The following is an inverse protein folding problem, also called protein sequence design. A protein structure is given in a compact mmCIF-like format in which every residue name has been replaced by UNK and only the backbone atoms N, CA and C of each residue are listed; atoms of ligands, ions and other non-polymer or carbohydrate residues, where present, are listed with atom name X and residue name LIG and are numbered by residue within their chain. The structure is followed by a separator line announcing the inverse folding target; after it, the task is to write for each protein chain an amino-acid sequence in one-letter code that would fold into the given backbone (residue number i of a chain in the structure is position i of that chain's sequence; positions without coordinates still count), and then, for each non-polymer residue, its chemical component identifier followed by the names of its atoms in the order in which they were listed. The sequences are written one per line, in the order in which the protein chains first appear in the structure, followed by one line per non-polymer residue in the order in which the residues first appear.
data_IF_025398082007
#
_entry.id   IF_025398082007
#
_cell.length_a   1.000
_cell.length_b   1.000
_cell.length_c   1.000
_cell.angle_alpha   90.00
_cell.angle_beta   90.00
_cell.angle_gamma   90.00
#
_symmetry.space_group_name_H-M   'P 1'
#
loop_
_entity.id
_entity.type
_entity.pdbx_description
1 polymer ?
#
# COMPACT_ATOMS: atom_id res chain seq x y z
N UNK A 1 -15.71 4.92 -3.49
CA UNK A 1 -16.47 4.77 -4.32
C UNK A 1 -17.53 4.63 -3.73
N UNK A 2 -18.81 4.96 -4.78
CA UNK A 2 -20.22 4.81 -3.63
C UNK A 2 -20.63 3.66 -4.16
N UNK A 3 -21.90 3.00 -3.68
CA UNK A 3 -22.24 1.99 -3.73
C UNK A 3 -23.52 2.42 -4.46
N UNK A 4 -24.49 1.53 -4.47
CA UNK A 4 -26.03 2.17 -5.53
C UNK A 4 -27.05 3.24 -4.88
N UNK A 5 -26.53 3.09 -3.40
CA UNK A 5 -27.68 4.16 -2.95
C UNK A 5 -27.11 5.12 -2.60
N UNK A 6 -25.70 5.75 -3.21
CA UNK A 6 -25.05 6.37 -2.46
C UNK A 6 -24.11 6.83 -1.91
N UNK A 7 -23.99 6.03 -1.33
CA UNK A 7 -23.13 5.56 0.32
C UNK A 7 -21.57 5.35 0.07
N UNK A 8 -21.10 6.53 0.90
CA UNK A 8 -19.55 6.39 0.62
C UNK A 8 -18.97 4.82 1.20
N UNK A 9 -18.64 3.89 0.09
CA UNK A 9 -18.03 2.96 0.30
C UNK A 9 -16.59 2.43 -0.14
N UNK A 10 -15.85 1.68 0.25
CA UNK A 10 -14.49 0.75 0.11
C UNK A 10 -14.87 -0.85 0.18
N UNK A 11 -13.91 -1.27 -0.88
CA UNK A 11 -13.75 -2.47 -1.67
C UNK A 11 -13.50 -2.85 -2.91
N UNK A 12 -14.06 -4.01 -2.95
CA UNK A 12 -13.49 -4.37 -4.68
C UNK A 12 -15.01 -3.90 -5.98
N UNK A 13 -14.27 -4.12 -7.04
CA UNK A 13 -15.06 -4.22 -8.06
C UNK A 13 -15.58 -5.43 -8.51
N UNK A 14 -17.19 -5.06 -8.47
CA UNK A 14 -17.42 -6.76 -9.22
C UNK A 14 -17.07 -7.14 -10.76
N UNK A 15 -16.85 -8.37 -10.88
CA UNK A 15 -16.60 -8.95 -12.00
C UNK A 15 -17.17 -7.96 -13.10
N UNK A 16 -16.44 -7.76 -13.93
CA UNK A 16 -16.82 -6.85 -15.45
C UNK A 16 -17.80 -6.02 -15.10
N UNK A 17 -17.77 -5.23 -13.79
CA UNK A 17 -18.76 -3.73 -13.65
C UNK A 17 -17.38 -2.51 -13.03
N UNK A 18 -18.55 -1.60 -12.38
CA UNK A 18 -18.23 -0.74 -11.75
C UNK A 18 -18.74 -0.75 -11.05
N UNK A 19 -19.55 -1.62 -10.40
CA UNK A 19 -20.44 -1.58 -8.63
C UNK A 19 -19.12 -2.17 -7.95
N UNK A 20 -18.97 -1.19 -6.57
CA UNK A 20 -18.30 -1.71 -5.65
C UNK A 20 -19.41 -2.38 -4.57
N UNK A 21 -18.10 -3.76 -4.41
CA UNK A 21 -18.63 -4.89 -3.18
C UNK A 21 -17.75 -4.41 -2.01
N UNK A 22 -18.76 -3.64 -1.02
CA UNK A 22 -18.21 -3.01 0.47
C UNK A 22 -17.34 -4.38 1.19
N UNK A 23 -16.48 -4.13 1.06
CA UNK A 23 -15.33 -4.65 2.57
C UNK A 23 -14.34 -4.08 2.28
N UNK A 24 -14.42 -3.78 3.79
CA UNK A 24 -13.28 -3.00 5.24
C UNK A 24 -12.66 -4.54 5.58
N UNK A 25 -13.08 -5.75 5.75
CA UNK A 25 -12.50 -6.70 6.73
C UNK A 25 -12.33 -7.87 5.81
N UNK A 26 -10.94 -7.60 4.74
CA UNK A 26 -10.44 -9.16 3.64
C UNK A 26 -9.67 -9.50 4.42
N UNK A 27 -9.28 -10.68 4.62
CA UNK A 27 -8.99 -11.86 5.19
C UNK A 27 -8.02 -12.11 4.81
N UNK A 28 -7.39 -11.63 3.57
CA UNK A 28 -6.09 -11.43 3.03
C UNK A 28 -5.36 -10.59 3.25
N UNK A 29 -5.78 -9.43 4.16
CA UNK A 29 -5.21 -8.24 4.47
C UNK A 29 -5.14 -7.60 5.66
N UNK A 30 -4.28 -6.99 6.24
CA UNK A 30 -3.53 -7.28 7.51
C UNK A 30 -4.67 -6.72 8.14
N UNK A 31 -4.44 -6.72 9.83
CA UNK A 31 -5.40 -6.82 10.73
C UNK A 31 -5.82 -5.33 10.81
N UNK A 32 -4.93 -3.93 10.98
CA UNK A 32 -5.42 -3.04 10.89
C UNK A 32 -6.04 -2.22 9.64
N UNK A 33 -6.45 -3.13 8.71
CA UNK A 33 -6.86 -2.94 7.20
C UNK A 33 -8.07 -1.89 7.22
N UNK A 34 -9.31 -2.79 8.52
CA UNK A 34 -10.42 -2.33 8.89
C UNK A 34 -10.18 -1.06 9.21
N UNK A 35 -9.56 -0.64 10.48
CA UNK A 35 -9.18 0.29 11.34
C UNK A 35 -8.90 1.34 10.23
N UNK A 36 -8.16 1.22 9.44
CA UNK A 36 -7.54 2.37 8.60
C UNK A 36 -8.72 2.87 7.50
N UNK A 37 -9.38 1.73 6.82
CA UNK A 37 -10.49 1.98 5.69
C UNK A 37 -11.40 2.79 6.43
N UNK A 38 -12.09 2.36 7.67
CA UNK A 38 -13.18 3.45 8.43
C UNK A 38 -12.59 4.52 8.91
N UNK A 39 -11.51 4.56 8.95
CA UNK A 39 -10.57 5.98 9.38
C UNK A 39 -11.00 7.23 8.56
N UNK A 40 -10.49 6.25 7.15
CA UNK A 40 -10.55 6.89 5.81
C UNK A 40 -11.44 7.43 5.37
N UNK A 41 -12.81 6.37 5.57
CA UNK A 41 -14.54 6.68 5.34
C UNK A 41 -14.73 7.74 6.33
N UNK A 42 -14.22 8.01 7.13
CA UNK A 42 -15.04 8.72 8.39
C UNK A 42 -14.53 9.94 7.90
N UNK A 43 -12.95 10.35 8.03
CA UNK A 43 -12.71 11.78 7.52
C UNK A 43 -13.23 12.15 6.10
N UNK A 44 -13.16 11.40 4.83
CA UNK A 44 -13.96 11.61 3.61
C UNK A 44 -15.31 11.89 4.16
N UNK A 45 -16.74 11.76 4.86
CA UNK A 45 -17.31 11.76 5.36
C UNK A 45 -17.37 13.58 5.85
N UNK A 46 -16.40 13.60 7.15
CA UNK A 46 -16.44 14.83 7.77
C UNK A 46 -16.00 16.20 7.07
N UNK A 47 -14.81 15.83 5.69
CA UNK A 47 -14.58 16.91 5.31
C UNK A 47 -15.25 16.59 3.92
N UNK A 48 -16.07 16.26 3.56
CA UNK A 48 -16.92 16.36 2.29
C UNK A 48 -15.71 15.96 1.21
N UNK A 49 -15.11 15.20 1.24
CA UNK A 49 -14.08 14.55 0.10
C UNK A 49 -14.70 13.96 -0.53
N UNK A 50 -14.70 13.68 -1.90
CA UNK A 50 -15.70 12.99 -2.42
C UNK A 50 -14.67 12.19 -2.96
N UNK A 51 -15.50 10.50 -3.66
CA UNK A 51 -14.96 9.16 -4.02
C UNK A 51 -15.06 9.82 -5.77
N UNK A 52 -13.75 9.32 -5.87
CA UNK A 52 -13.59 9.22 -8.06
C UNK A 52 -14.84 8.11 -8.35
N UNK A 53 -15.52 9.10 -9.15
CA UNK A 53 -16.50 7.65 -10.28
C UNK A 53 -15.32 7.66 -11.34
N UNK A 54 -15.44 6.27 -11.65
CA UNK A 54 -14.85 5.79 -13.28
C UNK A 54 -15.39 6.71 -14.41
N UNK A 55 -17.04 6.14 -14.15
CA UNK A 55 -17.65 6.55 -15.48
C UNK A 55 -17.39 7.85 -16.08
N UNK A 56 -17.80 8.94 -14.80
CA UNK A 56 -17.97 10.17 -14.73
C UNK A 56 -16.59 10.99 -15.13
N UNK A 57 -14.96 9.92 -14.77
CA UNK A 57 -13.99 10.67 -14.37
C UNK A 57 -13.85 11.77 -13.45
N UNK A 58 -14.79 11.97 -12.39
CA UNK A 58 -14.81 12.99 -11.36
C UNK A 58 -14.41 12.18 -9.64
N UNK A 59 -14.18 12.96 -8.90
CA UNK A 59 -14.26 12.57 -7.58
C UNK A 59 -12.46 13.32 -7.72
N UNK A 60 -12.62 12.81 -5.88
CA UNK A 60 -10.79 13.38 -5.23
C UNK A 60 -10.17 11.63 -5.47
N UNK A 61 -11.20 10.80 -4.28
CA UNK A 61 -9.81 9.75 -4.12
C UNK A 61 -10.71 8.47 -4.32
N UNK A 62 -9.57 8.07 -5.25
CA UNK A 62 -9.46 6.72 -6.31
C UNK A 62 -9.19 5.27 -5.23
N UNK A 63 -8.32 5.34 -4.68
CA UNK A 63 -7.62 4.00 -4.00
C UNK A 63 -7.39 4.40 -2.96
N UNK A 64 -7.07 3.62 -1.67
CA UNK A 64 -6.20 3.77 -0.84
C UNK A 64 -5.47 2.27 -0.80
N UNK A 65 -3.95 2.80 -0.58
CA UNK A 65 -3.18 1.61 -0.44
C UNK A 65 -2.86 1.57 0.91
N UNK A 66 -2.59 0.77 1.10
CA UNK A 66 -1.92 0.13 2.82
C UNK A 66 -0.96 -1.10 2.55
N UNK A 67 -0.14 -0.27 3.01
CA UNK A 67 1.54 -1.18 3.20
C UNK A 67 2.09 -1.38 4.60
N UNK A 68 1.99 -2.83 4.62
CA UNK A 68 2.75 -3.10 6.70
C UNK A 68 4.35 -3.45 6.07
N UNK A 69 4.97 -3.09 7.12
CA UNK A 69 6.38 -3.80 7.12
C UNK A 69 5.91 -4.92 8.38
N UNK A 70 6.21 -6.35 8.53
CA UNK A 70 5.55 -7.41 8.87
C UNK A 70 6.91 -7.61 10.11
N UNK A 71 7.75 -7.19 9.99
CA UNK A 71 9.03 -7.31 11.33
C UNK A 71 8.77 -5.85 11.80
N UNK A 72 9.01 -4.88 11.12
CA UNK A 72 9.21 -3.65 12.02
C UNK A 72 7.43 -3.38 12.58
N UNK A 73 6.68 -4.16 12.03
CA UNK A 73 5.42 -3.51 12.27
C UNK A 73 5.08 -2.05 12.07
N UNK A 74 5.68 -1.70 10.97
CA UNK A 74 5.43 -0.01 10.39
C UNK A 74 4.23 0.14 9.30
N UNK A 75 3.31 0.73 9.35
CA UNK A 75 2.44 1.23 8.51
C UNK A 75 2.43 2.87 7.54
N UNK A 76 2.03 2.27 6.11
CA UNK A 76 1.87 3.26 5.67
C UNK A 76 0.59 3.43 4.67
N UNK A 77 0.11 4.35 4.31
CA UNK A 77 -1.21 4.68 3.81
C UNK A 77 -0.88 5.70 2.50
N UNK A 78 -1.55 5.67 1.81
CA UNK A 78 -1.13 5.89 0.72
C UNK A 78 -2.44 6.44 -0.12
N UNK A 79 -3.33 7.26 -0.32
CA UNK A 79 -4.49 7.80 -1.00
C UNK A 79 -4.16 8.31 -2.50
N UNK A 80 -4.57 7.54 -3.42
CA UNK A 80 -4.52 7.84 -4.78
C UNK A 80 -5.98 8.81 -5.38
N UNK A 81 -5.19 9.68 -5.58
CA UNK A 81 -6.13 11.04 -5.66
C UNK A 81 -6.17 11.51 -7.45
N UNK A 82 -7.10 11.43 -7.30
CA UNK A 82 -7.46 12.47 -9.17
C UNK A 82 -7.43 13.95 -8.89
N UNK A 83 -6.71 14.92 -8.25
CA UNK A 83 -6.81 16.23 -8.06
C UNK A 83 -6.89 17.00 -9.36
N UNK A 84 -6.85 18.55 -9.52
CA UNK A 84 -7.16 19.51 -10.02
C UNK A 84 -5.89 19.97 -10.27
N UNK A 85 -5.31 20.39 -11.41
CA UNK A 85 -4.14 21.26 -11.83
C UNK A 85 -3.98 22.35 -11.01
N UNK A 86 -5.06 23.28 -10.66
CA UNK A 86 -4.95 24.13 -9.64
C UNK A 86 -4.81 24.16 -8.30
N UNK A 87 -5.10 22.80 -7.84
CA UNK A 87 -5.02 22.49 -6.62
C UNK A 87 -3.49 21.69 -6.27
N UNK A 88 -3.09 20.88 -7.15
CA UNK A 88 -1.57 20.79 -7.65
C UNK A 88 -0.71 21.90 -7.29
N UNK A 89 -0.87 23.34 -8.26
CA UNK A 89 0.15 24.68 -7.96
C UNK A 89 -0.14 25.14 -6.78
N UNK A 90 -1.13 24.87 -5.90
CA UNK A 90 -1.29 25.29 -4.66
C UNK A 90 -0.66 24.46 -3.35
N UNK A 91 -0.26 23.03 -3.96
CA UNK A 91 0.27 21.99 -2.64
C UNK A 91 -1.09 21.37 -1.84
N UNK A 92 -2.44 22.03 -2.69
CA UNK A 92 -3.64 21.71 -2.19
C UNK A 92 -3.84 19.98 -2.04
N UNK A 93 -3.42 19.26 -1.67
CA UNK A 93 -3.74 17.78 -1.99
C UNK A 93 -4.94 16.98 -1.79
N UNK A 94 -5.34 17.50 -0.48
CA UNK A 94 -6.77 17.03 0.41
C UNK A 94 -7.78 18.19 0.98
N UNK A 95 -8.51 18.32 1.55
CA UNK A 95 -9.66 18.71 1.98
C UNK A 95 -9.29 18.91 3.53
N UNK A 96 -8.79 19.67 4.08
CA UNK A 96 -8.48 19.23 5.88
C UNK A 96 -7.57 17.92 6.07
N UNK A 97 -6.09 18.04 5.81
CA UNK A 97 -5.35 17.00 5.39
C UNK A 97 -4.87 16.45 6.56
N UNK A 98 -4.89 17.83 7.80
CA UNK A 98 -4.46 17.52 9.70
C UNK A 98 -5.63 16.72 10.20
N UNK A 99 -6.88 16.75 9.46
CA UNK A 99 -8.06 15.73 10.08
C UNK A 99 -7.80 14.09 10.04
N UNK A 100 -6.93 13.77 8.31
CA UNK A 100 -7.02 12.81 8.47
C UNK A 100 -5.68 12.13 8.96
N UNK A 101 -4.83 13.16 9.24
CA UNK A 101 -3.30 12.99 10.08
C UNK A 101 -3.41 12.49 10.96
N UNK A 102 -4.44 13.00 11.79
CA UNK A 102 -4.33 13.03 13.33
C UNK A 102 -5.27 11.59 13.45
N UNK A 103 -6.09 11.52 12.60
CA UNK A 103 -6.87 10.06 12.93
C UNK A 103 -6.26 9.28 12.96
N UNK A 104 -5.26 8.96 11.62
CA UNK A 104 -4.27 8.01 11.44
C UNK A 104 -3.08 7.99 12.29
N UNK A 105 -2.48 8.90 12.55
CA UNK A 105 -1.38 8.29 13.70
C UNK A 105 -1.94 8.20 14.69
N UNK A 106 -3.34 8.10 15.37
CA UNK A 106 -3.48 7.30 16.45
C UNK A 106 -3.07 6.06 16.45
N UNK A 107 -3.31 5.42 14.84
CA UNK A 107 -2.79 3.92 15.02
C UNK A 107 -1.53 3.33 15.27
N UNK A 108 -1.69 2.10 16.06
CA UNK A 108 0.14 2.32 16.56
C UNK A 108 0.21 1.34 15.33
N UNK A 109 1.74 2.02 15.16
CA UNK A 109 2.60 1.84 13.68
C UNK A 109 2.64 2.69 12.71
N UNK A 110 1.66 3.59 12.71
CA UNK A 110 1.33 4.65 11.63
C UNK A 110 2.69 4.71 11.73
N UNK A 111 3.41 5.52 10.45
CA UNK A 111 4.82 5.94 10.18
C UNK A 111 4.88 6.55 8.91
N UNK A 112 3.68 6.95 7.57
CA UNK A 112 4.18 7.01 6.85
C UNK A 112 2.48 7.61 6.22
N UNK A 113 2.04 8.50 5.88
CA UNK A 113 0.83 8.95 5.27
C UNK A 113 1.24 9.93 4.09
N UNK A 114 0.88 9.56 2.62
CA UNK A 114 0.95 9.85 1.13
C UNK A 114 -0.13 9.98 0.52
N UNK A 115 -0.07 11.14 -0.41
CA UNK A 115 -1.07 11.11 -1.52
C UNK A 115 -0.22 10.73 -2.89
N UNK A 116 -0.64 9.85 -3.72
CA UNK A 116 -0.38 9.60 -4.83
C UNK A 116 -1.69 10.03 -6.03
N UNK A 117 -0.84 10.79 -7.20
CA UNK A 117 -1.75 11.29 -8.46
C UNK A 117 -1.94 10.68 -9.33
N UNK A 118 -2.65 10.22 -9.58
CA UNK A 118 -3.17 9.43 -10.74
C UNK A 118 -4.84 10.07 -11.41
N UNK A 119 -4.45 10.76 -12.51
CA UNK A 119 -5.46 11.25 -13.07
C UNK A 119 -5.55 10.17 -14.39
N UNK A 120 -4.91 9.45 -15.21
CA UNK A 120 -4.99 8.41 -16.03
C UNK A 120 -6.21 7.72 -15.95
N UNK A 121 -7.10 7.49 -17.24
CA UNK A 121 -8.04 6.73 -17.10
C UNK A 121 -7.74 5.46 -17.50
N UNK A 122 -6.59 4.85 -17.03
CA UNK A 122 -6.38 3.43 -17.42
C UNK A 122 -6.58 2.87 -16.17
N UNK A 123 -6.51 1.70 -16.14
CA UNK A 123 -6.27 0.19 -14.93
C UNK A 123 -4.78 0.62 -13.97
N UNK A 124 -4.21 1.14 -14.25
CA UNK A 124 -3.05 1.38 -12.95
C UNK A 124 -3.32 2.36 -12.10
N UNK A 125 -3.04 2.01 -10.92
CA UNK A 125 -3.59 2.44 -9.89
C UNK A 125 -2.74 3.63 -9.39
N UNK A 126 -1.63 3.47 -9.32
CA UNK A 126 -0.63 4.58 -8.50
C UNK A 126 -0.48 4.97 -10.30
N UNK A 127 0.06 6.77 -9.70
CA UNK A 127 0.21 7.43 -11.10
C UNK A 127 1.93 7.54 -10.66
N UNK A 128 2.78 8.64 -11.43
CA UNK A 128 4.12 9.00 -11.26
C UNK A 128 4.59 10.06 -9.82
N UNK A 129 3.84 10.62 -9.36
CA UNK A 129 3.61 11.83 -8.34
C UNK A 129 3.32 11.21 -7.32
N UNK A 130 4.15 11.56 -6.23
CA UNK A 130 3.82 10.81 -4.62
C UNK A 130 4.85 11.90 -3.55
N UNK A 131 3.65 12.43 -3.21
CA UNK A 131 3.84 13.46 -1.40
C UNK A 131 3.59 12.72 -0.14
N UNK A 132 4.50 12.81 0.06
CA UNK A 132 4.57 12.55 1.93
C UNK A 132 3.50 14.13 2.53
N UNK A 133 2.63 13.45 3.17
CA UNK A 133 2.08 14.81 3.77
C UNK A 133 2.08 14.40 5.35
N UNK A 134 2.75 13.26 5.98
CA UNK A 134 2.99 12.95 6.95
C UNK A 134 4.02 11.89 7.32
N UNK A 135 5.37 11.90 8.31
CA UNK A 135 5.93 11.36 8.50
C UNK A 135 7.06 10.85 7.27
N UNK A 136 7.58 9.57 6.89
CA UNK A 136 8.26 8.88 5.93
C UNK A 136 7.95 8.94 4.52
N UNK A 137 8.95 8.83 4.00
CA UNK A 137 8.56 8.81 2.28
C UNK A 137 8.34 7.18 2.14
N UNK A 138 9.30 5.98 3.42
CA UNK A 138 9.29 4.95 2.86
C UNK A 138 8.83 4.49 4.70
N UNK A 139 8.72 3.29 4.48
CA UNK A 139 8.74 2.31 5.91
C UNK A 139 9.38 1.28 5.58
N UNK A 140 9.98 0.62 6.70
CA UNK A 140 10.94 -0.79 6.79
C UNK A 140 10.01 -1.45 6.89
N UNK A 141 11.20 -2.65 6.28
CA UNK A 141 10.62 -4.33 6.25
C UNK A 141 12.10 -5.12 6.55
N UNK A 142 12.07 -5.99 7.21
CA UNK A 142 13.33 -6.79 6.63
C UNK A 142 12.78 -8.48 6.46
N UNK A 143 13.57 -9.09 6.07
CA UNK A 143 13.46 -10.32 4.95
C UNK A 143 14.52 -11.35 5.53
N UNK A 144 14.02 -12.36 6.34
CA UNK A 144 15.26 -13.25 6.89
C UNK A 144 15.01 -14.83 6.09
N UNK A 145 17.00 -14.87 5.58
CA UNK A 145 17.52 -16.14 5.18
C UNK A 145 17.58 -16.61 6.23
N UNK A 146 17.39 -17.81 5.99
CA UNK A 146 17.14 -19.12 6.79
C UNK A 146 17.60 -20.54 6.22
N UNK A 147 18.28 -21.19 7.32
CA UNK A 147 18.74 -22.61 6.15
C UNK A 147 17.27 -23.08 6.45
N UNK A 148 17.38 -24.27 5.45
CA UNK A 148 16.45 -24.96 5.03
C UNK A 148 16.64 -26.60 5.23
N UNK A 149 15.38 -27.21 5.98
CA UNK A 149 15.63 -28.78 5.90
C UNK A 149 14.35 -28.93 5.27
N UNK A 150 14.19 -29.48 4.30
CA UNK A 150 13.50 -30.17 2.95
C UNK A 150 12.63 -28.56 2.54
N UNK A 151 11.37 -28.52 2.82
CA UNK A 151 10.82 -27.16 2.72
C UNK A 151 10.33 -26.63 4.10
N UNK A 152 11.54 -26.39 5.24
CA UNK A 152 11.30 -25.95 5.91
C UNK A 152 12.23 -25.16 6.58
N UNK A 153 11.77 -23.79 7.62
CA UNK A 153 12.82 -23.12 7.78
C UNK A 153 13.61 -23.55 9.36
N UNK A 154 14.56 -23.53 9.10
CA UNK A 154 15.62 -23.60 10.49
C UNK A 154 15.91 -22.69 11.20
N UNK A 155 17.04 -21.90 11.24
CA UNK A 155 18.14 -21.29 11.87
C UNK A 155 18.18 -20.09 10.64
N UNK A 156 18.11 -18.54 10.93
CA UNK A 156 18.53 -17.15 10.59
C UNK A 156 19.81 -17.59 9.97
N UNK A 157 19.95 -17.03 8.37
CA UNK A 157 21.35 -17.53 8.49
C UNK A 157 21.91 -16.12 8.13
N UNK A 158 20.53 -14.92 7.77
CA UNK A 158 21.43 -13.33 6.82
C UNK A 158 19.93 -12.76 6.85
N UNK A 159 19.79 -11.39 6.79
CA UNK A 159 18.80 -10.77 7.28
C UNK A 159 18.84 -9.37 6.00
N UNK A 160 18.09 -8.66 5.35
CA UNK A 160 17.71 -7.63 4.07
C UNK A 160 16.88 -6.98 4.61
N UNK A 161 16.88 -5.82 5.38
CA UNK A 161 16.23 -4.58 4.86
C UNK A 161 15.80 -3.76 4.00
N UNK A 162 14.07 -3.50 3.36
CA UNK A 162 14.31 -2.95 2.68
C UNK A 162 13.48 -1.88 2.90
N UNK A 163 13.69 -0.54 1.97
CA UNK A 163 13.02 0.53 2.23
C UNK A 163 12.04 0.46 1.21
N UNK A 164 10.73 0.50 1.81
CA UNK A 164 9.17 0.07 0.80
C UNK A 164 8.46 1.58 0.51
N UNK A 165 8.70 2.31 -0.54
CA UNK A 165 7.78 3.29 -0.87
C UNK A 165 6.60 2.83 -1.72
N UNK A 166 5.73 3.91 -1.90
CA UNK A 166 4.06 4.01 -2.25
C UNK A 166 4.17 2.69 -3.67
N UNK A 167 5.25 3.07 -4.57
CA UNK A 167 5.57 2.68 -5.52
C UNK A 167 6.32 1.27 -5.72
N UNK A 168 6.85 1.15 -4.39
CA UNK A 168 7.88 0.01 -4.64
C UNK A 168 7.13 -1.33 -5.10
N UNK A 169 8.17 -2.27 -5.56
CA UNK A 169 7.25 -3.39 -5.70
C UNK A 169 7.39 -4.29 -4.90
N UNK A 170 6.89 -5.14 -3.19
CA UNK A 170 7.29 -5.77 -2.46
C UNK A 170 6.43 -7.05 -2.20
N UNK A 171 6.92 -8.41 -1.78
CA UNK A 171 6.02 -9.55 -2.06
C UNK A 171 5.30 -9.28 -0.37
N UNK A 172 3.86 -9.29 -0.88
CA UNK A 172 2.73 -9.69 -0.09
C UNK A 172 2.82 -10.50 1.01
N UNK A 173 3.61 -11.63 0.50
CA UNK A 173 3.69 -12.66 1.75
C UNK A 173 4.98 -13.00 2.18
N UNK A 174 5.31 -12.32 3.01
CA UNK A 174 6.49 -12.19 3.53
C UNK A 174 7.18 -14.08 4.18
N UNK A 175 5.85 -14.49 4.88
CA UNK A 175 6.95 -15.90 5.57
C UNK A 175 6.85 -16.68 4.01
N UNK A 176 5.69 -16.52 3.19
CA UNK A 176 6.34 -17.37 1.87
C UNK A 176 7.66 -17.13 1.04
N UNK A 177 8.09 -15.45 1.20
CA UNK A 177 9.05 -14.86 0.20
C UNK A 177 10.15 -15.22 1.10
N UNK A 178 10.49 -15.47 2.46
CA UNK A 178 11.41 -16.19 2.85
C UNK A 178 11.96 -17.14 2.90
N UNK A 179 11.20 -18.16 2.60
CA UNK A 179 10.84 -19.75 2.02
C UNK A 179 11.48 -19.67 0.88
N UNK A 180 10.81 -19.20 0.11
CA UNK A 180 11.27 -19.18 -1.94
C UNK A 180 12.89 -18.56 -1.99
N UNK A 181 13.09 -17.32 -1.25
CA UNK A 181 14.60 -16.67 -1.23
C UNK A 181 15.35 -18.05 -0.56
N UNK A 182 15.51 -18.24 0.61
CA UNK A 182 15.85 -19.15 1.53
C UNK A 182 16.02 -20.31 0.05
N UNK A 183 15.18 -21.46 -0.05
CA UNK A 183 15.68 -22.19 -1.10
C UNK A 183 16.25 -22.09 -1.99
N UNK A 184 16.15 -20.80 -3.22
CA UNK A 184 16.79 -19.89 -4.10
C UNK A 184 18.31 -20.20 -3.22
N UNK A 185 18.28 -19.53 -2.38
CA UNK A 185 20.32 -19.57 -1.98
C UNK A 185 20.72 -21.11 -2.08
N UNK A 186 19.93 -21.83 -1.39
CA UNK A 186 20.40 -23.17 -1.00
C UNK A 186 20.82 -23.91 -2.51
N UNK A 187 19.62 -23.63 -3.65
CA UNK A 187 20.04 -23.99 -4.77
C UNK A 187 20.77 -23.67 -5.42
N UNK A 188 21.18 -22.06 -5.56
CA UNK A 188 22.36 -21.73 -6.21
C UNK A 188 23.50 -21.86 -5.36
N UNK A 189 23.72 -22.26 -4.19
CA UNK A 189 25.10 -23.01 -3.90
C UNK A 189 26.44 -22.21 -4.16
N UNK A 190 25.99 -20.61 -3.88
CA UNK A 190 27.00 -19.61 -3.67
C UNK A 190 27.98 -19.65 -2.84
N UNK A 191 29.38 -19.12 -3.19
CA UNK A 191 30.36 -19.64 -2.67
C UNK A 191 31.29 -18.55 -2.22
N UNK A 192 30.36 -16.98 -2.32
CA UNK A 192 31.13 -16.04 -2.80
C UNK A 192 31.86 -15.71 -3.34
N UNK A 193 32.58 -16.45 -4.44
CA UNK A 193 33.04 -16.26 -5.63
C UNK A 193 32.80 -16.07 -6.91
N UNK A 194 31.70 -16.53 -7.08
CA UNK A 194 30.85 -16.22 -8.61
C UNK A 194 29.73 -14.99 -8.51
N UNK A 195 29.79 -14.71 -9.75
CA UNK A 195 28.96 -13.49 -10.72
C UNK A 195 27.64 -13.94 -10.89
N UNK A 196 26.85 -13.28 -10.07
CA UNK A 196 25.14 -13.63 -9.69
C UNK A 196 24.31 -12.40 -11.25
N UNK A 197 23.92 -12.59 -12.15
CA UNK A 197 22.81 -11.88 -13.00
C UNK A 197 21.51 -11.86 -12.66
N UNK A 198 21.12 -10.97 -11.89
CA UNK A 198 19.58 -11.00 -11.73
C UNK A 198 18.68 -9.59 -12.64
N UNK A 199 18.56 -10.76 -14.06
CA UNK A 199 18.13 -9.52 -15.05
C UNK A 199 16.48 -8.90 -14.87
N UNK A 200 16.10 -8.81 -13.37
CA UNK A 200 14.58 -8.15 -13.58
C UNK A 200 14.90 -8.62 -11.80
N UNK A 201 15.43 -7.23 -11.49
CA UNK A 201 15.92 -7.00 -9.97
C UNK A 201 14.75 -6.11 -9.88
N UNK A 202 13.89 -5.23 -10.53
CA UNK A 202 13.33 -3.97 -10.72
C UNK A 202 13.87 -2.83 -10.14
#
# INVERSE_FOLDING_TARGET
GTDRQGKLVTGFYAGRTHDIIANTDCALGVTENKEILETVLDYMRTCKVSAYEETAGKGLVRHILIRKGFTSGQLMVCLIINTTAQDREKNQWLPGPQELIDRLTGIPGMTSISVNINQEKTNVVLGKETHTIWGSDTIEDTIHMRETVGFSLAHEKDAVTYHISPQSFYQVNPVQTEKLYSLALEYAGLTGKETVWDLYCG
#
